data_IF_997424994098
#
_entry.id   IF_997424994098
#
_cell.length_a   1.000
_cell.length_b   1.000
_cell.length_c   1.000
_cell.angle_alpha   90.00
_cell.angle_beta   90.00
_cell.angle_gamma   90.00
#
_symmetry.space_group_name_H-M   'P 1'
#
loop_
_entity.id
_entity.type
_entity.pdbx_description
1 polymer ?
#
# COMPACT_ATOMS: atom_id res chain seq x y z
N UNK A 1 -37.32 29.00 -47.81
CA UNK A 1 -37.29 27.96 -47.68
C UNK A 1 -36.04 27.46 -46.73
N UNK A 2 -36.29 27.38 -45.42
CA UNK A 2 -35.44 26.71 -44.70
C UNK A 2 -35.77 25.00 -44.47
N UNK A 3 -34.72 23.94 -44.95
CA UNK A 3 -35.36 22.94 -44.86
C UNK A 3 -35.18 22.45 -43.29
N UNK A 4 -36.77 21.77 -44.02
CA UNK A 4 -37.07 20.65 -42.77
C UNK A 4 -36.07 20.03 -42.36
N UNK A 5 -35.51 19.55 -41.13
CA UNK A 5 -34.44 19.12 -40.81
C UNK A 5 -35.34 17.48 -41.01
N UNK A 6 -34.71 16.78 -41.61
CA UNK A 6 -35.60 15.64 -42.16
C UNK A 6 -35.42 14.26 -41.07
N UNK A 7 -36.78 13.62 -40.45
CA UNK A 7 -37.33 12.86 -39.77
C UNK A 7 -35.95 11.47 -39.67
N UNK A 8 -35.05 11.38 -40.58
CA UNK A 8 -33.72 10.85 -40.44
C UNK A 8 -32.82 11.65 -39.71
N UNK A 9 -32.32 12.86 -39.89
CA UNK A 9 -31.46 13.61 -39.14
C UNK A 9 -31.74 13.67 -37.92
N UNK A 10 -33.22 13.66 -37.61
CA UNK A 10 -33.60 13.63 -36.10
C UNK A 10 -32.99 12.08 -35.36
N UNK A 11 -33.70 11.10 -35.92
CA UNK A 11 -33.76 10.01 -35.93
C UNK A 11 -32.35 9.59 -35.71
N UNK A 12 -31.44 10.12 -36.11
CA UNK A 12 -29.68 9.83 -36.34
C UNK A 12 -28.93 10.61 -35.30
N UNK A 13 -29.35 11.74 -35.11
CA UNK A 13 -28.73 12.85 -33.87
C UNK A 13 -29.35 12.38 -32.55
N UNK A 14 -30.56 11.70 -32.34
CA UNK A 14 -31.06 10.94 -31.42
C UNK A 14 -30.45 9.61 -30.67
N UNK A 15 -30.19 9.07 -31.51
CA UNK A 15 -29.25 7.70 -31.70
C UNK A 15 -28.00 7.92 -31.39
N UNK A 16 -27.22 8.77 -31.97
CA UNK A 16 -26.03 9.46 -31.60
C UNK A 16 -26.12 9.72 -30.20
N UNK A 17 -27.31 10.64 -29.65
CA UNK A 17 -27.08 10.94 -28.32
C UNK A 17 -27.04 9.99 -27.59
N UNK A 18 -27.82 8.79 -27.74
CA UNK A 18 -27.93 7.79 -26.70
C UNK A 18 -26.94 7.00 -26.57
N UNK A 19 -26.27 6.39 -27.75
CA UNK A 19 -24.47 6.10 -27.90
C UNK A 19 -23.73 6.68 -27.12
N UNK A 20 -23.36 7.89 -27.33
CA UNK A 20 -22.40 8.80 -26.28
C UNK A 20 -23.18 8.93 -24.98
N UNK A 21 -24.60 9.16 -24.83
CA UNK A 21 -24.98 9.22 -23.54
C UNK A 21 -24.48 7.59 -22.38
N UNK A 22 -24.70 6.63 -23.44
CA UNK A 22 -24.69 5.06 -22.86
C UNK A 22 -23.46 4.73 -22.60
N UNK A 23 -22.28 5.29 -23.48
CA UNK A 23 -20.90 5.12 -23.67
C UNK A 23 -20.19 6.03 -22.24
N UNK A 24 -21.07 7.41 -22.23
CA UNK A 24 -20.83 8.40 -21.14
C UNK A 24 -21.30 7.56 -19.93
N UNK A 25 -22.14 6.97 -19.54
CA UNK A 25 -22.25 6.46 -18.54
C UNK A 25 -21.80 5.34 -17.88
N UNK A 26 -21.40 4.29 -18.80
CA UNK A 26 -20.42 3.43 -18.33
C UNK A 26 -19.29 3.95 -18.19
N UNK A 27 -18.45 5.14 -18.83
CA UNK A 27 -17.38 5.18 -18.71
C UNK A 27 -17.21 6.16 -17.71
N UNK A 28 -18.61 7.41 -17.04
CA UNK A 28 -18.54 7.37 -15.95
C UNK A 28 -19.19 6.42 -14.73
N UNK A 29 -19.43 5.40 -14.69
CA UNK A 29 -19.05 4.15 -14.14
C UNK A 29 -18.05 3.79 -13.87
N UNK A 30 -17.26 3.68 -15.37
CA UNK A 30 -15.86 2.93 -14.73
C UNK A 30 -15.10 3.68 -14.36
N UNK A 31 -15.31 5.37 -14.17
CA UNK A 31 -14.56 6.46 -13.45
C UNK A 31 -15.27 6.28 -11.90
N UNK A 32 -16.23 6.29 -11.66
CA UNK A 32 -16.76 6.28 -10.22
C UNK A 32 -16.25 4.75 -9.89
N UNK A 33 -15.97 3.61 -10.07
CA UNK A 33 -15.26 2.93 -10.15
C UNK A 33 -14.35 2.83 -9.24
N UNK A 34 -13.51 3.41 -10.18
CA UNK A 34 -11.47 4.27 -9.82
C UNK A 34 -11.97 4.85 -9.04
N UNK A 35 -12.28 6.06 -8.75
CA UNK A 35 -12.94 6.94 -7.38
C UNK A 35 -13.44 5.94 -6.54
N UNK A 36 -14.60 5.59 -6.45
CA UNK A 36 -14.25 4.75 -4.88
C UNK A 36 -13.67 3.71 -4.70
N UNK A 37 -12.90 3.50 -5.58
CA UNK A 37 -11.54 3.09 -5.17
C UNK A 37 -10.35 3.71 -4.39
N UNK A 38 -10.55 5.16 -4.56
CA UNK A 38 -9.30 6.14 -4.49
C UNK A 38 -10.21 7.09 -2.96
N UNK A 39 -11.31 6.87 -3.51
CA UNK A 39 -12.55 8.01 -1.79
C UNK A 39 -12.68 7.07 -0.72
N UNK A 40 -11.73 7.61 -0.08
CA UNK A 40 -11.20 6.94 1.31
C UNK A 40 -10.97 5.79 1.22
N UNK A 41 -9.25 5.79 0.80
CA UNK A 41 -8.03 5.46 1.38
C UNK A 41 -7.60 5.87 2.80
N UNK A 42 -8.07 5.34 3.89
CA UNK A 42 -7.31 5.36 4.73
C UNK A 42 -6.11 5.81 5.13
N UNK A 43 -5.53 6.56 5.77
CA UNK A 43 -3.69 5.95 5.69
C UNK A 43 -3.59 5.31 6.63
N UNK A 44 -2.93 4.34 7.05
CA UNK A 44 -2.63 3.36 8.20
C UNK A 44 -1.54 4.34 9.54
N UNK A 45 -2.01 3.73 10.11
CA UNK A 45 -1.53 4.57 11.54
C UNK A 45 -0.37 4.69 11.54
N UNK A 46 0.44 3.66 11.36
CA UNK A 46 1.90 2.99 11.29
C UNK A 46 2.47 2.30 10.00
N UNK A 47 3.89 2.35 10.11
CA UNK A 47 4.62 2.38 9.10
C UNK A 47 5.11 0.80 8.54
N UNK A 48 5.64 0.41 6.90
CA UNK A 48 5.41 -0.76 6.54
C UNK A 48 6.81 -1.02 6.97
N UNK A 49 6.66 -2.34 7.78
CA UNK A 49 8.14 -2.86 7.99
C UNK A 49 8.71 -3.54 6.67
N UNK A 50 8.55 -3.15 5.75
CA UNK A 50 9.95 -3.17 4.46
C UNK A 50 9.60 -2.05 3.24
N UNK A 51 10.41 -2.14 2.56
CA UNK A 51 10.76 -1.19 1.58
C UNK A 51 9.68 -1.47 0.45
N UNK A 52 8.30 -0.60 0.35
CA UNK A 52 7.62 -1.22 -0.96
C UNK A 52 7.96 -0.43 -2.27
N UNK A 53 9.04 0.11 -2.39
CA UNK A 53 9.57 0.41 -3.33
C UNK A 53 10.26 -0.68 -4.26
N UNK A 54 10.25 -2.22 -3.19
CA UNK A 54 10.11 -3.40 -4.11
C UNK A 54 9.09 -3.68 -4.06
N UNK A 55 8.02 -4.31 -5.58
CA UNK A 55 6.57 -4.25 -5.71
C UNK A 55 6.18 -5.74 -5.66
N UNK A 56 7.07 -6.70 -5.17
CA UNK A 56 6.83 -8.19 -5.48
C UNK A 56 7.01 -8.60 -3.79
N UNK A 57 6.19 -9.60 -3.50
CA UNK A 57 6.77 -10.41 -2.32
C UNK A 57 6.72 -11.93 -2.56
N UNK A 58 7.53 -13.05 -1.98
CA UNK A 58 7.07 -13.92 -2.23
C UNK A 58 6.34 -14.74 -1.19
N UNK A 59 5.85 -15.54 -1.15
CA UNK A 59 4.59 -16.27 -0.65
C UNK A 59 5.14 -18.30 -0.87
N UNK A 60 6.09 -18.79 0.07
CA UNK A 60 5.95 -20.37 0.34
C UNK A 60 5.62 -21.13 1.08
N UNK A 61 4.24 -20.23 1.81
CA UNK A 61 3.54 -21.06 2.62
C UNK A 61 2.92 -22.17 2.23
N UNK A 62 2.80 -22.74 0.69
CA UNK A 62 2.45 -23.82 0.51
C UNK A 62 3.84 -25.09 0.47
N UNK A 63 4.86 -24.52 1.06
CA UNK A 63 5.87 -25.66 0.61
C UNK A 63 6.35 -26.24 2.30
N UNK A 64 6.96 -27.50 2.57
CA UNK A 64 7.33 -27.79 4.40
C UNK A 64 8.70 -26.01 4.46
N UNK A 65 8.69 -26.25 6.04
CA UNK A 65 10.29 -25.09 6.01
C UNK A 65 11.28 -25.43 5.42
N UNK A 66 11.35 -26.81 5.06
CA UNK A 66 12.93 -27.13 4.80
C UNK A 66 12.74 -26.97 2.99
N UNK A 67 11.65 -26.92 2.52
CA UNK A 67 11.86 -26.63 0.90
C UNK A 67 11.53 -25.33 0.86
N UNK A 68 11.31 -24.64 1.29
CA UNK A 68 11.17 -23.12 1.50
C UNK A 68 12.69 -22.93 1.82
N UNK A 69 13.17 -23.33 2.69
CA UNK A 69 15.00 -22.78 2.96
C UNK A 69 15.70 -23.53 1.45
N UNK A 70 15.15 -25.08 0.80
CA UNK A 70 15.80 -24.87 -0.24
C UNK A 70 15.88 -24.23 -1.89
N UNK A 71 14.17 -23.68 -1.81
CA UNK A 71 13.78 -22.55 -2.64
C UNK A 71 14.67 -21.29 -2.71
N UNK A 72 14.50 -20.91 -1.06
CA UNK A 72 15.41 -19.46 -1.24
C UNK A 72 17.02 -19.69 -1.74
N UNK A 73 18.13 -20.90 -1.38
CA UNK A 73 19.12 -21.30 -1.30
C UNK A 73 19.28 -21.40 -2.69
N UNK A 74 18.39 -22.07 -3.55
CA UNK A 74 18.53 -22.57 -5.14
C UNK A 74 18.53 -20.91 -5.46
N UNK A 75 16.91 -20.30 -5.43
CA UNK A 75 16.70 -19.04 -5.98
C UNK A 75 17.20 -17.70 -6.21
N UNK A 76 17.80 -17.32 -4.65
CA UNK A 76 17.89 -16.46 -4.27
C UNK A 76 16.67 -15.38 -3.69
N UNK A 77 16.68 -14.79 -3.01
CA UNK A 77 15.98 -13.52 -2.91
C UNK A 77 15.50 -11.87 -3.01
N UNK A 78 16.41 -11.72 -4.02
CA UNK A 78 15.88 -10.70 -4.76
C UNK A 78 15.35 -11.17 -5.96
N UNK A 79 14.33 -9.97 -6.53
CA UNK A 79 13.81 -8.58 -5.90
C UNK A 79 12.96 -8.71 -5.25
N UNK A 80 12.61 -9.92 -4.43
CA UNK A 80 11.64 -9.69 -3.03
C UNK A 80 11.42 -8.46 -2.02
N UNK A 81 10.73 -7.87 -1.98
CA UNK A 81 10.44 -6.91 -1.01
C UNK A 81 10.31 -7.43 0.40
N UNK A 82 10.12 -9.07 0.64
CA UNK A 82 9.86 -9.94 1.91
C UNK A 82 9.32 -11.12 1.22
N UNK A 83 9.75 -12.30 2.27
CA UNK A 83 9.65 -13.45 1.96
C UNK A 83 8.40 -14.18 3.26
N UNK A 84 7.24 -14.71 2.50
CA UNK A 84 6.63 -15.98 4.24
C UNK A 84 6.98 -16.94 3.52
N UNK A 85 7.76 -17.23 4.91
CA UNK A 85 7.94 -18.99 4.70
C UNK A 85 6.82 -19.36 6.26
N UNK A 86 7.21 -20.74 6.09
CA UNK A 86 6.32 -21.64 6.54
C UNK A 86 6.92 -22.06 7.55
N UNK A 87 6.78 -22.32 8.97
CA UNK A 87 6.87 -22.94 9.88
C UNK A 87 6.75 -23.81 10.89
N UNK A 88 7.21 -25.03 10.39
CA UNK A 88 6.83 -26.70 10.82
C UNK A 88 6.07 -26.29 12.03
N UNK A 89 5.16 -27.93 12.49
CA UNK A 89 4.54 -27.50 13.73
C UNK A 89 5.51 -28.07 14.90
N UNK A 90 6.34 -28.95 14.29
CA UNK A 90 7.62 -29.46 15.27
C UNK A 90 8.32 -28.22 15.69
N UNK A 91 9.21 -27.35 14.62
CA UNK A 91 9.51 -26.34 15.29
C UNK A 91 9.06 -25.51 16.07
N UNK A 92 7.81 -25.19 15.52
CA UNK A 92 7.17 -24.06 16.86
C UNK A 92 7.09 -24.99 18.23
N UNK A 93 6.50 -26.14 18.34
CA UNK A 93 6.53 -27.30 19.20
C UNK A 93 7.84 -27.12 19.78
N UNK A 94 9.14 -27.36 19.65
CA UNK A 94 10.37 -27.51 19.72
C UNK A 94 10.88 -26.08 20.32
N UNK A 95 10.76 -24.88 19.87
CA UNK A 95 10.63 -23.52 20.11
C UNK A 95 10.30 -23.40 21.72
N UNK A 96 9.12 -24.28 22.37
CA UNK A 96 8.61 -23.94 23.33
C UNK A 96 9.48 -25.36 24.58
N UNK A 97 10.33 -25.85 24.43
CA UNK A 97 10.85 -27.00 24.66
C UNK A 97 12.16 -26.57 25.19
N UNK A 98 12.58 -26.63 26.72
CA UNK A 98 13.99 -26.32 27.42
C UNK A 98 14.82 -26.73 26.49
N UNK A 99 14.99 -28.25 26.12
CA UNK A 99 15.83 -29.05 25.71
C UNK A 99 16.37 -29.30 24.05
N UNK A 100 14.73 -28.77 23.73
CA UNK A 100 14.84 -28.76 22.05
C UNK A 100 14.82 -27.59 21.43
N UNK A 101 14.84 -26.11 22.06
CA UNK A 101 14.88 -25.00 21.55
C UNK A 101 16.04 -24.71 21.17
N UNK A 102 17.26 -24.96 21.75
CA UNK A 102 18.54 -24.83 20.73
C UNK A 102 18.61 -25.24 19.34
N UNK A 103 17.62 -26.68 19.05
CA UNK A 103 17.81 -27.16 17.72
C UNK A 103 16.95 -26.23 17.27
N UNK A 104 16.06 -25.92 17.48
CA UNK A 104 14.71 -25.36 16.44
C UNK A 104 14.92 -23.89 16.69
N UNK A 105 15.95 -22.85 17.14
CA UNK A 105 16.72 -21.76 16.86
C UNK A 105 17.76 -21.88 15.68
N UNK A 106 18.35 -23.00 15.84
CA UNK A 106 19.10 -23.56 14.76
C UNK A 106 18.58 -23.58 13.42
N UNK A 107 17.45 -24.06 12.86
CA UNK A 107 16.87 -24.19 12.02
C UNK A 107 16.18 -23.25 11.59
N UNK A 108 15.46 -22.46 12.46
CA UNK A 108 15.63 -20.56 12.46
C UNK A 108 16.07 -19.68 11.77
N UNK A 109 17.45 -19.76 12.75
CA UNK A 109 18.70 -19.21 12.27
C UNK A 109 18.71 -19.73 10.29
N UNK A 110 18.84 -21.24 10.11
CA UNK A 110 19.32 -21.36 8.57
C UNK A 110 18.00 -20.41 8.01
N UNK A 111 16.46 -20.48 8.42
CA UNK A 111 15.64 -19.33 7.41
C UNK A 111 15.83 -18.36 7.30
N UNK A 112 16.20 -17.59 8.07
CA UNK A 112 16.75 -15.81 8.21
C UNK A 112 18.01 -15.85 7.59
N UNK A 113 19.03 -16.31 7.17
CA UNK A 113 19.93 -16.54 6.65
C UNK A 113 19.97 -16.71 5.32
N UNK A 114 18.57 -17.46 4.99
CA UNK A 114 18.60 -18.09 3.75
C UNK A 114 17.81 -16.89 3.12
N UNK A 115 17.41 -15.84 3.80
CA UNK A 115 16.59 -14.67 3.73
C UNK A 115 17.38 -13.50 3.24
N UNK A 116 18.73 -14.12 3.23
CA UNK A 116 19.84 -12.63 3.29
C UNK A 116 19.97 -11.41 3.70
N UNK A 117 19.11 -10.92 4.64
CA UNK A 117 18.41 -9.82 5.09
C UNK A 117 17.23 -9.56 4.53
N UNK A 118 16.26 -10.09 3.65
CA UNK A 118 15.23 -9.90 3.19
C UNK A 118 14.10 -10.02 4.28
N UNK A 119 13.49 -9.09 4.88
CA UNK A 119 12.44 -9.45 5.51
C UNK A 119 11.58 -10.22 5.84
N UNK A 120 11.35 -11.38 6.82
CA UNK A 120 10.24 -12.53 6.93
C UNK A 120 9.20 -12.21 6.91
N UNK A 121 8.56 -12.97 6.74
CA UNK A 121 7.02 -12.73 7.30
C UNK A 121 6.97 -14.62 7.77
N UNK A 122 6.49 -15.05 8.70
CA UNK A 122 6.42 -16.18 9.13
C UNK A 122 5.27 -17.23 9.59
N UNK A 123 4.92 -18.00 8.73
CA UNK A 123 3.86 -19.03 8.81
C UNK A 123 3.69 -19.87 9.80
N UNK A 124 3.25 -19.60 10.94
CA UNK A 124 3.78 -21.17 12.37
C UNK A 124 2.50 -21.70 12.22
N UNK A 125 2.75 -23.21 11.99
CA UNK A 125 1.84 -23.61 12.27
C UNK A 125 1.27 -24.54 13.71
N UNK A 126 -0.18 -25.34 13.71
CA UNK A 126 -0.23 -24.97 15.08
C UNK A 126 0.40 -26.12 15.54
N UNK A 127 1.19 -26.58 16.63
CA UNK A 127 1.77 -27.11 16.93
C UNK A 127 0.55 -28.48 18.10
N UNK A 128 0.84 -29.71 17.94
CA UNK A 128 0.18 -30.60 18.39
C UNK A 128 0.74 -30.56 20.21
N UNK A 129 0.82 -29.75 21.13
CA UNK A 129 0.83 -29.24 22.37
C UNK A 129 -0.15 -29.72 23.43
N UNK A 130 0.25 -30.53 24.80
CA UNK A 130 -0.78 -30.11 25.48
C UNK A 130 -0.64 -28.70 25.94
N UNK A 131 -1.49 -27.94 26.49
CA UNK A 131 -1.60 -26.41 26.96
C UNK A 131 -2.65 -25.28 26.25
N UNK A 132 -2.71 -24.21 26.79
CA UNK A 132 -3.45 -23.52 25.92
C UNK A 132 -2.90 -22.94 24.78
N UNK A 133 -3.73 -22.88 23.34
CA UNK A 133 -2.43 -21.78 22.43
C UNK A 133 -2.22 -20.63 22.61
N UNK A 134 -2.65 -19.74 23.78
CA UNK A 134 -2.24 -18.63 24.34
C UNK A 134 -0.61 -18.62 24.57
N UNK A 135 -0.41 -19.67 25.24
CA UNK A 135 0.78 -19.77 25.74
C UNK A 135 2.03 -20.12 25.16
N UNK A 136 1.44 -21.20 24.53
CA UNK A 136 2.52 -21.66 22.96
C UNK A 136 2.77 -20.57 22.45
N UNK A 137 1.94 -19.87 21.97
CA UNK A 137 1.96 -18.42 20.90
C UNK A 137 2.89 -17.22 21.47
N UNK A 138 2.41 -16.84 22.41
CA UNK A 138 3.25 -16.51 23.70
C UNK A 138 4.87 -16.18 23.40
N UNK A 139 5.38 -17.69 24.14
CA UNK A 139 6.58 -18.52 24.18
C UNK A 139 7.59 -18.07 22.85
N UNK A 140 6.55 -18.64 21.60
CA UNK A 140 7.35 -18.42 20.26
C UNK A 140 7.15 -17.02 20.23
N UNK A 141 6.33 -16.30 19.67
CA UNK A 141 6.94 -15.07 19.41
C UNK A 141 7.20 -14.16 20.10
N UNK A 142 7.77 -13.89 21.67
CA UNK A 142 8.41 -13.36 22.64
C UNK A 142 10.31 -14.30 22.08
N UNK A 143 10.36 -15.37 21.91
CA UNK A 143 11.55 -16.02 21.64
C UNK A 143 12.10 -15.89 20.33
N UNK A 144 11.28 -15.19 19.20
CA UNK A 144 11.29 -14.56 17.70
C UNK A 144 11.48 -13.38 17.86
N UNK A 145 10.81 -12.60 18.68
CA UNK A 145 10.92 -11.03 18.95
C UNK A 145 12.78 -10.76 19.43
N UNK A 146 13.08 -11.48 20.27
CA UNK A 146 14.25 -11.43 20.84
C UNK A 146 15.48 -11.61 20.06
N UNK A 147 15.34 -12.79 19.68
CA UNK A 147 16.33 -13.39 18.64
C UNK A 147 16.46 -12.87 17.70
N UNK A 148 15.43 -12.44 16.72
CA UNK A 148 15.58 -11.92 15.24
C UNK A 148 14.41 -10.48 14.84
N UNK A 149 15.01 -9.59 15.54
CA UNK A 149 14.29 -8.37 15.68
C UNK A 149 13.95 -7.32 14.37
N UNK A 150 15.46 -7.71 13.56
CA UNK A 150 15.29 -6.80 12.70
C UNK A 150 15.60 -8.24 11.30
N UNK A 151 14.89 -9.48 11.46
CA UNK A 151 14.56 -10.16 10.62
C UNK A 151 13.38 -10.58 10.27
N UNK A 152 12.79 -10.82 11.47
CA UNK A 152 11.33 -11.24 11.69
C UNK A 152 10.19 -10.27 11.16
N UNK A 153 9.91 -9.43 10.35
CA UNK A 153 8.46 -8.51 10.56
C UNK A 153 7.00 -8.83 10.89
N UNK A 154 6.54 -10.18 10.60
CA UNK A 154 5.58 -10.52 10.49
C UNK A 154 5.38 -12.10 11.03
N UNK A 155 4.57 -12.29 11.58
CA UNK A 155 3.49 -13.74 12.16
C UNK A 155 2.56 -13.81 11.52
N UNK A 156 2.18 -14.99 11.23
CA UNK A 156 0.54 -15.22 11.15
C UNK A 156 0.45 -17.10 11.19
N UNK A 157 -0.82 -17.67 11.48
CA UNK A 157 -1.03 -18.50 12.26
C UNK A 157 -1.16 -19.58 10.28
N UNK A 158 -0.47 -20.41 10.54
CA UNK A 158 -0.64 -21.68 9.40
C UNK A 158 -1.47 -22.67 9.86
N UNK A 159 -2.01 -24.03 8.99
CA UNK A 159 -2.58 -24.80 9.38
C UNK A 159 -3.38 -25.91 8.86
N UNK A 160 -4.48 -26.56 9.36
CA UNK A 160 -5.87 -26.70 8.62
C UNK A 160 -6.87 -25.63 8.82
N UNK A 161 -7.61 -25.88 7.25
CA UNK A 161 -8.38 -24.55 7.36
C UNK A 161 -9.49 -24.18 8.57
N UNK A 162 -9.92 -25.23 9.03
CA UNK A 162 -10.76 -25.29 10.32
C UNK A 162 -10.02 -24.73 11.56
N UNK A 163 -8.53 -24.67 12.00
CA UNK A 163 -7.87 -24.52 12.79
C UNK A 163 -7.14 -23.40 12.96
N UNK A 164 -6.80 -23.02 11.52
CA UNK A 164 -6.18 -21.43 11.12
C UNK A 164 -6.70 -20.38 12.05
N UNK A 165 -8.53 -20.26 12.24
CA UNK A 165 -8.77 -18.97 13.00
C UNK A 165 -8.28 -18.76 14.81
N UNK A 166 -8.68 -20.18 14.81
CA UNK A 166 -8.49 -19.88 16.93
C UNK A 166 -6.72 -19.86 16.68
N UNK A 167 -6.18 -20.42 15.74
CA UNK A 167 -4.54 -20.19 16.65
C UNK A 167 -4.04 -19.03 15.62
N UNK A 168 -4.51 -18.19 14.92
CA UNK A 168 -4.04 -17.02 14.58
C UNK A 168 -4.70 -16.35 15.22
N UNK A 169 -5.70 -16.41 16.04
CA UNK A 169 -6.60 -14.72 17.05
C UNK A 169 -5.39 -15.25 17.94
N UNK A 170 -5.07 -16.57 18.74
CA UNK A 170 -3.70 -16.88 19.85
C UNK A 170 -2.89 -16.13 19.64
N UNK A 171 -1.97 -16.04 18.50
CA UNK A 171 -0.84 -15.50 18.11
C UNK A 171 -1.61 -13.77 17.74
N UNK A 172 -2.09 -13.62 17.51
CA UNK A 172 -2.77 -11.97 17.26
C UNK A 172 -2.59 -11.48 18.63
N UNK A 173 -3.42 -12.10 19.89
CA UNK A 173 -3.51 -11.55 21.44
C UNK A 173 -2.19 -12.32 22.16
N UNK A 174 -0.99 -13.01 21.66
CA UNK A 174 0.26 -12.84 22.30
C UNK A 174 1.11 -11.72 21.88
N UNK A 175 0.71 -11.19 20.67
CA UNK A 175 1.60 -10.29 19.76
C UNK A 175 1.06 -9.03 20.46
N UNK A 176 0.08 -8.72 20.35
CA UNK A 176 -0.75 -7.71 20.16
C UNK A 176 -1.44 -6.78 22.25
N UNK A 177 -1.55 -8.29 22.68
CA UNK A 177 -2.31 -7.96 24.27
C UNK A 177 -3.53 -8.53 24.43
N UNK A 178 -4.14 -8.96 24.95
CA UNK A 178 -5.79 -9.36 25.03
C UNK A 178 -6.53 -8.16 24.93
N UNK A 179 -6.47 -6.93 25.16
CA UNK A 179 -7.55 -5.90 25.12
C UNK A 179 -7.51 -5.09 23.66
N UNK A 180 -6.18 -5.53 22.28
CA UNK A 180 -6.55 -5.34 21.25
C UNK A 180 -7.77 -6.32 20.35
N UNK A 181 -8.46 -5.55 19.51
CA UNK A 181 -9.34 -6.68 18.98
C UNK A 181 -8.64 -7.68 17.60
N UNK A 182 -8.65 -8.82 17.91
CA UNK A 182 -7.86 -10.28 17.23
C UNK A 182 -7.89 -9.66 15.73
N UNK A 183 -6.76 -9.73 14.96
CA UNK A 183 -6.39 -9.53 13.38
C UNK A 183 -7.66 -10.77 13.16
N UNK A 184 -7.87 -10.85 11.60
CA UNK A 184 -8.42 -11.89 10.55
C UNK A 184 -7.52 -12.64 10.52
N UNK A 185 -7.80 -13.92 10.32
CA UNK A 185 -6.85 -14.80 9.58
C UNK A 185 -5.77 -14.80 8.72
N UNK A 186 -6.42 -13.47 7.66
CA UNK A 186 -5.55 -13.43 6.51
C UNK A 186 -4.56 -12.32 6.90
N UNK A 187 -4.56 -11.82 8.21
CA UNK A 187 -3.63 -10.61 8.21
C UNK A 187 -2.14 -11.14 8.88
N UNK A 188 -1.45 -10.62 8.30
CA UNK A 188 -0.08 -10.50 9.11
C UNK A 188 -0.16 -9.85 10.14
N UNK A 189 0.48 -10.31 11.08
CA UNK A 189 0.62 -9.21 12.14
C UNK A 189 2.20 -9.22 12.60
N UNK A 190 2.05 -7.78 12.43
CA UNK A 190 3.69 -7.18 13.00
C UNK A 190 4.61 -7.69 14.19
N UNK A 191 5.66 -8.24 14.19
CA UNK A 191 6.39 -9.26 15.41
C UNK A 191 6.69 -7.68 16.46
N UNK A 192 6.81 -6.64 16.36
CA UNK A 192 7.19 -5.85 16.81
C UNK A 192 6.82 -4.25 16.53
N UNK A 193 6.90 -3.65 15.51
CA UNK A 193 6.83 -2.38 15.16
C UNK A 193 6.23 -2.61 14.01
N UNK A 194 5.53 -1.63 13.26
CA UNK A 194 4.75 -1.28 12.09
C UNK A 194 2.79 -1.45 11.75
N UNK A 195 2.55 -1.41 10.82
CA UNK A 195 1.22 -1.80 10.42
C UNK A 195 1.04 -3.10 10.45
N UNK A 196 -0.14 -3.52 9.93
CA UNK A 196 -0.95 -4.54 10.03
C UNK A 196 -0.89 -5.31 8.43
N UNK A 197 -0.73 -6.08 7.95
CA UNK A 197 -0.73 -6.35 6.45
C UNK A 197 -1.84 -7.61 5.66
N UNK A 198 -3.60 -6.95 5.38
CA UNK A 198 -4.33 -7.83 4.91
C UNK A 198 -4.13 -8.50 3.35
N UNK A 199 -3.88 -10.14 3.18
CA UNK A 199 -3.88 -10.62 2.60
C UNK A 199 -5.45 -10.90 1.90
N UNK A 200 -5.08 -10.92 0.26
CA UNK A 200 -6.61 -11.75 -0.26
C UNK A 200 -5.94 -12.03 -1.28
N UNK A 201 -6.39 -13.35 -1.92
CA UNK A 201 -5.97 -14.02 -3.33
C UNK A 201 -6.98 -13.39 -4.37
N UNK A 202 -6.12 -13.61 -5.64
CA UNK A 202 -6.65 -13.13 -6.97
C UNK A 202 -7.36 -14.35 -7.52
N UNK A 203 -8.49 -13.78 -8.08
CA UNK A 203 -9.25 -15.53 -8.29
C UNK A 203 -8.38 -15.61 -9.71
N UNK A 204 -7.71 -15.53 -10.71
CA UNK A 204 -6.97 -15.81 -11.74
C UNK A 204 -5.55 -15.90 -11.31
N UNK A 205 -4.94 -17.09 -11.91
CA UNK A 205 -3.72 -17.25 -11.40
C UNK A 205 -2.40 -16.44 -12.64
N UNK A 206 -1.74 -16.07 -12.65
CA UNK A 206 -0.58 -15.60 -13.68
C UNK A 206 -1.11 -13.79 -14.38
N UNK A 207 -2.02 -13.42 -13.43
CA UNK A 207 -2.95 -12.33 -14.40
C UNK A 207 -3.36 -11.78 -13.51
N UNK A 208 -2.63 -10.36 -13.29
CA UNK A 208 -3.06 -8.67 -12.60
C UNK A 208 -4.00 -7.88 -12.82
N UNK A 209 -5.20 -7.74 -12.67
CA UNK A 209 -6.48 -7.01 -13.48
C UNK A 209 -6.97 -5.92 -11.85
N UNK A 210 -6.97 -4.64 -12.17
CA UNK A 210 -7.63 -3.64 -11.34
C UNK A 210 -8.72 -3.61 -11.13
N UNK A 211 -9.84 -4.48 -11.96
CA UNK A 211 -10.94 -4.62 -11.46
C UNK A 211 -11.05 -6.05 -10.06
N UNK A 212 -10.38 -7.29 -10.92
CA UNK A 212 -10.31 -8.42 -9.52
C UNK A 212 -9.74 -7.66 -8.85
N UNK A 213 -8.52 -6.95 -8.43
CA UNK A 213 -8.10 -6.46 -7.36
C UNK A 213 -9.24 -5.85 -6.34
N UNK A 214 -9.92 -4.54 -6.89
CA UNK A 214 -11.19 -3.79 -6.39
C UNK A 214 -12.26 -4.47 -6.00
N UNK A 215 -12.41 -6.00 -6.56
CA UNK A 215 -13.39 -6.94 -6.84
C UNK A 215 -13.28 -7.86 -5.10
N UNK A 216 -11.78 -7.71 -4.84
CA UNK A 216 -11.37 -8.86 -3.81
C UNK A 216 -10.69 -8.68 -2.70
N UNK A 217 -10.29 -6.49 -2.65
CA UNK A 217 -9.48 -6.46 -1.34
C UNK A 217 -11.29 -6.35 -0.23
N UNK A 218 -10.46 -7.09 0.62
CA UNK A 218 -11.41 -6.29 2.19
C UNK A 218 -11.30 -4.81 1.98
N UNK A 219 -12.80 -4.39 2.62
CA UNK A 219 -12.66 -2.99 3.02
C UNK A 219 -12.54 -2.68 4.46
N UNK A 220 -10.88 -2.21 4.59
CA UNK A 220 -10.62 -2.38 5.63
C UNK A 220 -9.64 -0.96 5.39
N UNK A 221 -9.09 -0.89 6.69
CA UNK A 221 -8.59 0.83 6.85
C UNK A 221 -7.08 0.13 6.94
N UNK A 222 -6.23 -0.78 6.04
CA UNK A 222 -4.88 -1.30 6.24
C UNK A 222 -4.58 -0.99 4.79
N UNK A 223 -3.21 -1.70 5.32
CA UNK A 223 -2.19 -2.17 3.92
C UNK A 223 -2.96 -3.44 3.26
N UNK A 224 -2.48 -3.57 2.17
CA UNK A 224 -3.44 -5.16 1.58
C UNK A 224 -2.11 -5.41 0.74
N UNK A 225 -2.02 -6.82 0.70
CA UNK A 225 -0.84 -7.48 -0.28
C UNK A 225 -1.92 -8.40 -1.42
N UNK A 226 -1.73 -8.21 -2.55
CA UNK A 226 -2.87 -8.67 -3.43
C UNK A 226 -2.07 -10.36 -3.32
N UNK A 227 -2.35 -11.55 -3.33
CA UNK A 227 -1.53 -13.20 -3.39
C UNK A 227 -2.13 -13.62 -4.81
N UNK A 228 -1.15 -13.67 -5.74
CA UNK A 228 -1.47 -14.44 -7.18
C UNK A 228 -0.85 -15.19 -7.26
N UNK A 229 -1.28 -16.60 -7.43
CA UNK A 229 -0.91 -18.37 -7.60
C UNK A 229 -0.33 -18.13 -9.46
N UNK A 230 0.98 -18.53 -9.37
CA UNK A 230 1.94 -18.59 -10.39
C UNK A 230 2.06 -20.16 -10.76
N UNK A 231 1.77 -19.95 -12.05
CA UNK A 231 1.60 -21.21 -12.61
C UNK A 231 3.45 -21.41 -13.33
N UNK A 232 3.63 -20.48 -14.12
CA UNK A 232 4.60 -20.15 -15.00
C UNK A 232 5.12 -18.58 -15.02
N UNK A 233 6.41 -18.96 -15.10
CA UNK A 233 7.70 -17.85 -14.92
C UNK A 233 6.89 -16.19 -15.30
N UNK A 234 6.55 -15.23 -14.57
CA UNK A 234 5.44 -14.17 -15.18
C UNK A 234 6.23 -13.56 -16.54
N UNK A 235 5.17 -12.66 -17.37
CA UNK A 235 5.94 -11.91 -18.21
C UNK A 235 6.13 -10.08 -18.25
N UNK A 236 6.78 -9.73 -19.27
CA UNK A 236 6.80 -8.30 -19.27
C UNK A 236 5.56 -7.60 -19.12
N UNK A 237 4.26 -8.21 -19.01
CA UNK A 237 3.11 -7.63 -19.14
C UNK A 237 2.49 -7.72 -17.80
N UNK A 238 2.92 -8.58 -17.10
CA UNK A 238 2.73 -8.84 -15.54
C UNK A 238 3.44 -7.72 -14.81
N UNK A 239 4.27 -7.36 -15.40
CA UNK A 239 5.72 -6.33 -14.65
C UNK A 239 5.02 -5.22 -14.31
N UNK A 240 4.78 -4.69 -16.45
CA UNK A 240 3.83 -3.39 -15.91
C UNK A 240 2.71 -3.51 -15.44
N UNK A 241 2.00 -4.54 -15.19
CA UNK A 241 0.82 -4.42 -14.81
C UNK A 241 0.90 -3.93 -12.61
N UNK A 242 1.57 -5.03 -12.61
CA UNK A 242 2.29 -5.01 -11.01
C UNK A 242 2.24 -3.47 -10.57
N UNK A 243 3.84 -2.90 -11.35
CA UNK A 243 4.17 -1.54 -10.85
C UNK A 243 2.90 -0.68 -11.60
N UNK A 244 2.18 -0.63 -12.14
CA UNK A 244 1.10 0.20 -12.35
C UNK A 244 -0.24 -0.05 -10.95
N UNK A 245 -0.39 -1.07 -11.30
CA UNK A 245 -1.48 -1.29 -9.90
C UNK A 245 -0.96 -0.03 -8.35
N UNK A 246 0.18 -0.97 -8.10
CA UNK A 246 1.11 -0.27 -6.73
C UNK A 246 1.23 1.48 -7.00
N UNK A 247 1.11 1.67 -8.20
CA UNK A 247 1.50 3.19 -8.33
C UNK A 247 0.11 3.82 -7.80
N UNK A 248 -0.99 3.31 -8.40
CA UNK A 248 -2.66 3.72 -8.14
C UNK A 248 -3.20 3.27 -6.79
N UNK A 249 -2.87 2.50 -6.32
CA UNK A 249 -3.70 2.17 -4.79
C UNK A 249 -2.71 2.07 -3.67
N UNK A 250 -3.11 3.15 -3.08
CA UNK A 250 -2.20 3.73 -1.69
C UNK A 250 -2.68 2.85 -0.84
N UNK A 251 -3.43 1.70 -0.62
CA UNK A 251 -3.47 0.71 -0.02
C UNK A 251 -2.80 -0.60 -0.19
N UNK A 252 -2.81 -0.62 -1.52
CA UNK A 252 -1.97 -1.84 -2.14
C UNK A 252 0.04 -1.80 -1.50
N UNK A 253 0.29 -2.98 -1.11
CA UNK A 253 1.26 -2.47 -0.82
C UNK A 253 2.41 -3.44 -0.74
N UNK A 254 1.81 -4.47 -2.03
CA UNK A 254 2.62 -5.81 -2.05
C UNK A 254 1.87 -6.88 -3.20
N UNK A 255 2.44 -7.09 -4.76
CA UNK A 255 1.89 -7.99 -4.97
C UNK A 255 2.74 -9.29 -5.05
N UNK A 256 2.12 -10.37 -4.26
CA UNK A 256 2.31 -11.30 -3.53
C UNK A 256 2.29 -13.06 -4.66
N UNK A 257 3.56 -12.87 -5.06
CA UNK A 257 3.91 -14.55 -6.17
C UNK A 257 3.53 -15.32 -5.41
N UNK A 258 2.91 -16.50 -5.19
CA UNK A 258 2.59 -17.75 -4.80
C UNK A 258 2.96 -18.90 -5.56
N UNK A 259 4.33 -19.48 -5.77
CA UNK A 259 4.54 -20.28 -7.38
C UNK A 259 4.08 -22.14 -6.68
N UNK A 260 3.85 -22.25 -7.44
CA UNK A 260 2.46 -23.68 -7.76
C UNK A 260 4.77 -24.64 -7.55
N UNK A 261 4.44 -25.96 -7.20
CA UNK A 261 5.61 -26.66 -7.16
C UNK A 261 6.77 -26.68 -8.68
N UNK A 262 6.13 -26.66 -9.27
CA UNK A 262 6.92 -26.97 -10.91
C UNK A 262 7.35 -25.77 -11.16
N UNK A 263 7.38 -24.38 -10.92
CA UNK A 263 8.13 -23.19 -11.12
C UNK A 263 9.23 -23.63 -10.36
N UNK A 264 10.17 -23.28 -11.19
CA UNK A 264 11.71 -22.99 -10.96
C UNK A 264 12.11 -21.65 -10.42
N UNK A 265 12.59 -22.05 -9.06
CA UNK A 265 13.45 -20.46 -8.62
C UNK A 265 14.34 -19.61 -9.41
N UNK A 266 15.07 -20.60 -9.94
CA UNK A 266 15.70 -19.29 -10.72
C UNK A 266 15.12 -18.40 -11.96
N UNK A 267 14.20 -19.61 -12.82
CA UNK A 267 13.40 -18.63 -13.81
C UNK A 267 12.17 -17.32 -13.23
N UNK A 268 11.52 -17.87 -12.38
CA UNK A 268 10.80 -16.65 -11.41
C UNK A 268 11.12 -15.57 -11.19
N UNK A 269 12.50 -15.83 -10.33
CA UNK A 269 13.63 -15.07 -10.06
C UNK A 269 14.01 -13.77 -10.86
N UNK A 270 14.37 -14.86 -12.51
CA UNK A 270 14.89 -13.56 -13.46
C UNK A 270 13.69 -13.38 -14.22
N UNK A 271 12.18 -13.36 -14.01
CA UNK A 271 11.35 -13.05 -14.59
C UNK A 271 10.72 -11.57 -14.27
N UNK A 272 10.76 -11.61 -12.45
CA UNK A 272 10.46 -10.52 -11.84
C UNK A 272 11.62 -9.24 -11.28
N UNK A 273 13.23 -9.69 -11.96
CA UNK A 273 14.09 -8.76 -11.72
C UNK A 273 13.96 -7.45 -12.07
N UNK A 274 13.97 -6.54 -11.61
CA UNK A 274 14.36 -4.99 -11.88
C UNK A 274 12.80 -4.16 -11.49
N UNK A 275 11.49 -4.95 -11.29
CA UNK A 275 10.52 -4.42 -10.81
C UNK A 275 10.33 -3.59 -9.57
N UNK A 276 10.30 -2.25 -9.95
CA UNK A 276 10.48 -1.73 -8.25
C UNK A 276 9.29 -0.20 -8.99
N UNK A 277 9.24 0.85 -7.98
CA UNK A 277 8.19 1.63 -8.14
C UNK A 277 9.36 2.31 -8.69
N UNK A 278 9.05 3.71 -9.40
CA UNK A 278 9.69 5.26 -9.79
C UNK A 278 10.33 5.68 -8.34
N UNK A 279 11.32 6.06 -8.18
CA UNK A 279 11.77 6.73 -7.08
C UNK A 279 11.76 8.05 -6.63
N UNK A 280 11.50 8.74 -8.10
CA UNK A 280 10.75 9.95 -7.94
C UNK A 280 9.86 10.47 -8.92
N UNK A 281 8.79 11.30 -9.34
CA UNK A 281 8.04 11.10 -8.06
C UNK A 281 7.36 10.27 -6.89
N UNK A 282 6.80 10.55 -5.95
CA UNK A 282 6.77 9.35 -4.81
C UNK A 282 5.80 8.76 -5.31
N UNK A 283 5.10 7.95 -5.56
CA UNK A 283 3.89 7.15 -5.69
C UNK A 283 2.52 7.31 -5.09
N UNK A 284 1.36 6.84 -5.04
CA UNK A 284 0.52 6.53 -4.47
C UNK A 284 1.05 5.97 -3.05
N UNK A 285 0.41 5.99 -1.85
CA UNK A 285 0.40 5.32 -0.78
C UNK A 285 2.06 5.18 0.27
N UNK A 286 1.86 4.64 0.77
CA UNK A 286 3.54 4.46 2.02
C UNK A 286 4.73 4.47 1.07
N UNK A 287 6.02 5.37 1.09
CA UNK A 287 7.36 5.11 1.03
C UNK A 287 8.11 5.67 1.96
N UNK A 288 8.89 4.28 2.55
CA UNK A 288 10.05 4.93 3.28
C UNK A 288 11.20 5.77 2.89
N UNK A 289 11.36 6.54 4.35
CA UNK A 289 12.42 7.19 4.34
C UNK A 289 13.80 6.97 3.52
N UNK A 290 13.85 5.90 3.91
CA UNK A 290 14.99 5.28 3.26
C UNK A 290 15.23 5.04 1.12
N UNK A 291 13.89 5.25 0.95
CA UNK A 291 13.20 4.93 -0.93
C UNK A 291 14.26 5.76 -1.38
N UNK A 292 14.73 5.22 -2.69
CA UNK A 292 15.01 6.19 -3.86
C UNK A 292 14.09 7.28 -3.76
N UNK A 293 14.40 8.74 -4.33
CA UNK A 293 14.08 10.27 -4.49
C UNK A 293 13.57 10.40 -2.81
N UNK A 294 13.76 10.06 -2.26
CA UNK A 294 13.93 11.11 -0.47
C UNK A 294 15.55 12.09 -0.73
N UNK A 295 15.63 13.16 -0.73
CA UNK A 295 16.77 13.61 -0.36
C UNK A 295 17.06 14.27 0.91
N UNK A 296 17.67 13.48 2.27
CA UNK A 296 18.39 14.10 3.51
C UNK A 296 19.21 14.96 2.99
N UNK A 297 18.98 16.02 4.11
CA UNK A 297 20.59 17.49 4.23
C UNK A 297 20.46 17.38 5.81
N UNK A 298 21.57 17.57 6.30
CA UNK A 298 22.02 17.67 7.59
C UNK A 298 22.03 16.19 8.26
N UNK A 299 22.40 16.34 9.57
CA UNK A 299 22.93 14.99 10.38
C UNK A 299 21.23 14.14 10.47
N UNK A 300 21.42 13.57 9.53
CA UNK A 300 20.03 12.02 9.84
C UNK A 300 20.91 10.83 9.78
N UNK A 301 20.68 10.46 11.20
CA UNK A 301 21.17 8.68 11.27
C UNK A 301 19.74 8.00 10.97
N UNK A 302 20.22 6.73 10.21
CA UNK A 302 19.57 6.15 9.88
C UNK A 302 19.77 4.75 10.96
N UNK A 303 17.88 4.27 11.26
CA UNK A 303 17.79 3.39 12.44
C UNK A 303 16.48 2.53 11.43
N UNK A 304 17.14 1.46 12.17
CA UNK A 304 16.11 0.26 12.17
C UNK A 304 15.22 -0.03 13.22
N UNK A 305 14.10 -0.03 14.15
CA UNK A 305 13.26 -0.33 14.84
C UNK A 305 12.19 -1.39 14.71
N UNK A 306 12.63 -2.97 14.98
CA UNK A 306 12.11 -4.05 14.42
C UNK A 306 12.82 -4.30 12.88
N UNK A 307 11.96 -4.08 11.85
CA UNK A 307 12.31 -4.26 10.74
C UNK A 307 11.32 -2.68 9.92
N UNK A 308 11.16 -1.78 10.74
CA UNK A 308 10.72 -0.56 9.95
C UNK A 308 11.85 0.52 10.17
N UNK A 309 12.20 1.64 9.15
CA UNK A 309 13.58 1.89 8.80
C UNK A 309 13.04 3.57 9.24
N UNK A 310 13.99 4.21 9.70
CA UNK A 310 13.24 5.94 10.49
C UNK A 310 14.74 6.35 10.54
N UNK A 311 14.49 7.47 9.95
CA UNK A 311 16.01 8.63 10.19
C UNK A 311 15.41 9.59 11.25
N UNK A 312 16.48 9.26 12.09
CA UNK A 312 16.54 10.20 13.06
C UNK A 312 17.55 11.30 13.22
N UNK A 313 17.23 12.50 14.02
CA UNK A 313 17.78 13.10 14.02
C UNK A 313 17.55 14.59 15.15
N UNK A 314 18.57 14.71 15.97
CA UNK A 314 18.88 15.43 17.14
C UNK A 314 18.64 16.98 16.97
N UNK A 315 19.42 17.48 15.69
CA UNK A 315 20.07 19.31 15.19
C UNK A 315 18.73 19.44 14.16
N UNK A 316 18.84 20.63 13.80
CA UNK A 316 18.09 20.74 12.50
C UNK A 316 18.38 20.38 11.29
N UNK A 317 17.55 19.78 10.37
CA UNK A 317 17.71 18.88 9.28
C UNK A 317 16.68 18.77 8.58
N UNK A 318 16.68 18.66 7.36
CA UNK A 318 15.74 19.12 6.21
C UNK A 318 15.37 17.55 5.35
N UNK A 319 14.28 17.15 4.81
CA UNK A 319 14.14 16.31 4.19
C UNK A 319 13.48 17.38 2.92
N UNK A 320 13.41 16.28 1.86
CA UNK A 320 13.10 16.91 0.69
C UNK A 320 12.64 15.87 -0.44
N UNK A 321 11.09 16.36 -0.93
CA UNK A 321 10.72 14.72 -2.07
C UNK A 321 9.65 15.59 -2.96
N UNK A 322 9.89 14.85 -3.84
CA UNK A 322 8.59 15.14 -4.94
C UNK A 322 7.66 14.27 -4.66
N UNK A 323 6.19 14.37 -4.87
CA UNK A 323 5.05 13.57 -4.86
C UNK A 323 3.80 14.01 -6.13
N UNK A 324 3.22 12.93 -6.45
CA UNK A 324 2.22 13.40 -7.61
C UNK A 324 0.81 13.09 -6.59
N UNK A 325 0.28 13.68 -6.36
CA UNK A 325 -1.46 13.38 -5.19
C UNK A 325 -1.92 14.33 -4.77
N UNK A 326 -3.00 14.38 -3.69
CA UNK A 326 -3.72 15.50 -3.61
C UNK A 326 -3.74 15.41 -2.08
N UNK A 327 -3.13 14.84 -1.14
CA UNK A 327 -3.15 14.78 0.46
C UNK A 327 -1.22 14.10 0.56
N UNK A 328 -1.14 14.86 1.43
CA UNK A 328 0.40 14.14 1.68
C UNK A 328 0.53 13.68 3.33
N UNK A 329 0.84 12.73 4.08
CA UNK A 329 1.43 12.63 5.08
C UNK A 329 2.21 12.11 5.72
N UNK A 330 2.80 12.72 6.86
CA UNK A 330 4.38 11.93 7.25
C UNK A 330 3.94 10.67 8.29
N UNK A 331 4.73 9.77 8.32
CA UNK A 331 4.81 9.06 9.36
C UNK A 331 5.70 9.22 10.19
N UNK A 332 5.81 9.46 11.68
CA UNK A 332 6.96 10.43 12.71
C UNK A 332 6.68 9.54 13.95
N UNK A 333 7.32 9.37 14.97
CA UNK A 333 7.66 9.15 16.32
C UNK A 333 7.56 10.37 16.67
N UNK A 334 6.39 9.72 17.75
CA UNK A 334 6.00 11.30 19.08
C UNK A 334 6.62 10.89 20.03
N UNK A 335 6.98 11.69 20.80
CA UNK A 335 7.32 11.49 21.98
C UNK A 335 7.61 12.48 23.42
N UNK A 336 7.97 12.39 24.44
CA UNK A 336 8.26 13.49 25.42
C UNK A 336 9.17 14.44 25.08
N UNK A 337 10.28 14.07 24.45
CA UNK A 337 11.08 14.30 24.19
C UNK A 337 11.57 14.91 22.57
N UNK A 338 10.25 14.82 21.73
CA UNK A 338 9.89 15.39 20.54
C UNK A 338 10.61 16.56 19.92
N UNK A 339 10.78 16.76 18.79
CA UNK A 339 10.79 17.96 18.13
C UNK A 339 9.48 18.90 17.49
N UNK A 340 9.98 19.38 16.77
CA UNK A 340 8.89 19.91 15.97
C UNK A 340 9.26 19.92 14.47
N UNK A 341 8.24 19.89 13.81
CA UNK A 341 8.05 19.56 12.08
C UNK A 341 7.23 20.90 11.34
N UNK A 342 8.11 21.47 10.82
CA UNK A 342 8.05 22.75 9.40
C UNK A 342 7.75 22.30 8.12
N UNK A 343 6.92 21.86 7.23
CA UNK A 343 6.78 22.06 6.05
C UNK A 343 6.11 22.76 5.39
N UNK A 344 6.69 23.22 3.76
CA UNK A 344 6.55 23.84 2.51
C UNK A 344 5.77 23.20 1.84
N UNK A 345 4.92 23.67 1.01
CA UNK A 345 4.63 22.85 -0.13
C UNK A 345 4.80 23.68 -1.12
N UNK A 346 5.15 23.36 -2.18
CA UNK A 346 5.70 23.99 -3.65
C UNK A 346 6.38 25.41 -3.27
N UNK A 347 7.30 25.55 -2.14
CA UNK A 347 7.80 26.61 -1.69
C UNK A 347 8.54 27.59 -2.84
N UNK A 348 8.21 28.80 -3.29
CA UNK A 348 9.06 29.83 -4.01
C UNK A 348 10.33 29.89 -3.52
N UNK A 349 11.22 29.12 -4.13
CA UNK A 349 12.94 29.24 -3.95
C UNK A 349 13.91 29.02 -2.62
N UNK A 350 13.55 28.14 -1.90
CA UNK A 350 14.21 27.40 -0.97
C UNK A 350 14.52 28.74 0.18
N UNK A 351 13.84 29.65 0.24
CA UNK A 351 13.81 30.66 1.30
C UNK A 351 13.85 30.62 2.68
N UNK A 352 14.57 30.37 3.23
CA UNK A 352 13.77 30.08 4.96
C UNK A 352 13.35 31.62 5.61
N UNK A 353 13.09 32.42 5.02
CA UNK A 353 12.41 33.44 5.27
C UNK A 353 10.64 33.92 5.16
N UNK A 354 10.60 32.56 4.26
CA UNK A 354 8.65 32.08 4.07
C UNK A 354 8.63 31.36 5.05
N UNK A 355 7.15 31.87 5.66
CA UNK A 355 6.09 31.09 6.44
C UNK A 355 6.10 29.34 6.17
N UNK A 356 6.26 28.25 7.12
CA UNK A 356 5.79 27.25 6.87
C UNK A 356 4.40 27.15 6.79
N UNK A 357 4.20 26.26 5.51
CA UNK A 357 2.52 25.76 5.01
C UNK A 357 1.93 25.29 6.29
N UNK A 358 2.95 24.11 7.37
CA UNK A 358 2.06 23.26 8.21
C UNK A 358 3.12 23.77 9.44
N UNK A 359 3.15 24.18 10.76
CA UNK A 359 3.93 23.51 12.13
C UNK A 359 3.14 22.31 13.10
N UNK A 360 3.94 21.37 13.44
CA UNK A 360 3.75 20.29 14.02
C UNK A 360 4.37 19.76 15.07
N UNK A 361 3.93 20.24 16.38
CA UNK A 361 4.59 19.66 17.60
C UNK A 361 4.53 18.25 17.70
N UNK A 362 5.99 17.34 17.69
CA UNK A 362 5.56 16.15 18.09
C UNK A 362 5.58 15.56 19.55
N UNK A 363 5.09 16.59 20.63
CA UNK A 363 5.67 16.55 21.46
C UNK A 363 4.26 15.29 22.03
N UNK A 364 4.45 13.93 22.57
CA UNK A 364 3.50 13.31 23.33
C UNK A 364 3.69 13.10 24.85
N UNK A 365 2.86 11.79 25.63
CA UNK A 365 3.11 11.49 26.50
C UNK A 365 3.32 10.25 26.77
N UNK A 366 4.18 9.33 25.59
CA UNK A 366 4.96 8.41 25.32
C UNK A 366 5.09 8.29 24.12
N UNK A 367 6.26 7.36 23.60
CA UNK A 367 6.62 7.11 22.42
C UNK A 367 5.46 6.36 21.60
N UNK A 368 5.03 6.88 20.47
CA UNK A 368 4.21 6.16 19.58
C UNK A 368 4.52 6.61 17.96
N UNK A 369 4.17 5.50 16.62
CA UNK A 369 3.99 6.02 15.61
C UNK A 369 2.83 6.17 15.37
N UNK A 370 3.21 7.71 14.76
CA UNK A 370 1.72 8.21 14.00
C UNK A 370 2.00 9.13 13.09
N UNK A 371 0.19 8.87 12.26
CA UNK A 371 0.75 9.89 10.94
C UNK A 371 0.28 10.62 10.95
N UNK A 372 0.84 11.84 10.39
CA UNK A 372 0.38 13.30 10.84
C UNK A 372 0.45 14.09 9.22
N UNK A 373 -0.47 14.69 9.23
CA UNK A 373 -1.04 15.09 7.73
C UNK A 373 -0.79 16.64 7.48
N UNK A 374 -0.15 16.73 6.51
CA UNK A 374 0.83 18.06 6.00
C UNK A 374 0.32 18.37 5.31
N UNK A 375 -0.37 17.93 4.32
CA UNK A 375 -1.25 18.53 3.08
C UNK A 375 -2.47 17.80 2.74
N UNK A 376 -3.30 18.44 2.16
CA UNK A 376 -5.16 17.80 1.75
C UNK A 376 -5.51 18.96 1.04
N UNK A 377 -6.34 18.35 0.42
CA UNK A 377 -7.02 18.69 -0.87
C UNK A 377 -5.90 19.61 -1.98
N UNK A 378 -4.99 19.47 -2.12
CA UNK A 378 -4.15 19.78 -2.95
C UNK A 378 -4.67 19.33 -4.54
N UNK A 379 -4.60 20.48 -6.13
CA UNK A 379 -4.37 19.72 -6.88
C UNK A 379 -3.86 18.37 -7.31
N UNK A 380 -4.64 17.81 -8.06
CA UNK A 380 -4.35 16.25 -8.51
C UNK A 380 -2.89 16.63 -9.56
N UNK A 381 -1.42 17.20 -9.00
CA UNK A 381 -0.57 17.33 -9.89
C UNK A 381 1.03 16.94 -9.32
N UNK A 382 2.01 17.58 -9.81
CA UNK A 382 3.34 17.28 -9.23
C UNK A 382 3.55 17.87 -8.17
N UNK A 383 3.85 17.78 -7.07
CA UNK A 383 4.34 18.80 -6.02
C UNK A 383 5.93 18.27 -5.21
N UNK A 384 6.33 19.28 -4.82
CA UNK A 384 7.51 19.15 -3.75
C UNK A 384 7.36 19.35 -2.32
N UNK A 385 7.62 18.65 -1.49
CA UNK A 385 7.55 19.04 0.08
C UNK A 385 9.28 19.23 0.19
N UNK A 386 9.17 20.45 0.61
CA UNK A 386 10.44 20.53 1.81
C UNK A 386 9.91 20.57 3.35
N UNK A 387 10.41 19.18 4.39
CA UNK A 387 10.57 19.10 5.60
C UNK A 387 11.62 19.38 6.30
N UNK A 388 11.64 20.17 7.48
CA UNK A 388 12.43 20.75 8.18
C UNK A 388 12.70 20.23 9.92
N UNK A 389 13.40 20.06 10.37
CA UNK A 389 13.40 19.69 12.02
C UNK A 389 13.72 21.14 12.80
N UNK A 390 12.70 21.31 13.80
CA UNK A 390 12.98 22.40 14.82
C UNK A 390 13.48 22.15 16.25
N UNK A 391 14.72 21.66 16.25
CA UNK A 391 15.48 21.25 17.17
C UNK A 391 15.47 21.97 18.54
N UNK A 392 15.22 21.95 19.97
CA UNK A 392 16.30 22.46 20.77
C UNK A 392 17.24 21.43 21.66
N UNK A 393 18.50 21.54 21.10
CA UNK A 393 19.18 20.64 21.27
C UNK A 393 19.88 20.52 22.94
N UNK A 394 19.60 21.62 23.77
CA UNK A 394 19.62 21.64 24.81
C UNK A 394 18.91 21.28 25.88
N UNK A 395 17.53 20.92 25.19
CA UNK A 395 16.77 19.71 25.81
C UNK A 395 16.63 18.73 25.23
N UNK A 396 17.58 18.29 24.69
CA UNK A 396 18.13 16.71 24.25
C UNK A 396 17.04 15.96 23.03
N UNK A 397 16.13 17.28 22.61
CA UNK A 397 15.21 17.02 21.97
C UNK A 397 14.98 16.10 20.29
N UNK A 398 14.82 15.30 20.11
CA UNK A 398 14.98 14.41 18.79
C UNK A 398 13.45 14.90 18.30
N UNK A 399 13.87 14.14 16.61
CA UNK A 399 12.59 13.96 16.12
C UNK A 399 13.19 12.38 14.67
N UNK A 400 11.83 11.72 14.58
CA UNK A 400 12.18 10.53 13.96
C UNK A 400 10.88 10.26 12.55
N UNK A 401 11.79 10.70 11.29
CA UNK A 401 10.76 10.18 10.51
C UNK A 401 10.55 8.85 9.90
N UNK A 402 9.58 7.64 9.90
CA UNK A 402 9.48 6.56 9.14
C UNK A 402 9.56 6.87 7.69
N UNK A 403 8.54 7.99 6.96
CA UNK A 403 8.76 7.64 5.63
C UNK A 403 7.21 8.85 5.07
N UNK A 404 6.53 8.73 4.14
CA UNK A 404 5.39 9.72 3.47
C UNK A 404 4.53 8.70 3.52
N UNK A 405 2.78 8.85 3.16
CA UNK A 405 2.21 8.34 2.31
C UNK A 405 1.38 9.76 1.56
N UNK A 406 1.38 9.49 0.31
CA UNK A 406 0.74 9.98 -0.88
C UNK A 406 -0.63 9.73 -1.05
N UNK A 407 -1.67 10.49 -0.92
CA UNK A 407 -2.95 9.51 -1.43
C UNK A 407 -3.38 10.43 -3.06
N UNK A 408 -4.99 9.87 -3.55
CA UNK A 408 -5.76 10.80 -4.39
C UNK A 408 -4.85 11.37 -5.70
N UNK A 409 -3.63 10.21 -6.48
CA UNK A 409 -3.73 10.46 -7.42
C UNK A 409 -5.26 10.83 -8.60
N UNK A 410 -4.78 11.62 -9.30
CA UNK A 410 -5.36 11.87 -10.32
C UNK A 410 -5.84 10.82 -11.74
N UNK A 411 -7.15 10.66 -11.77
CA UNK A 411 -7.74 9.94 -12.52
C UNK A 411 -6.97 10.21 -13.69
N UNK A 412 -7.05 9.08 -14.50
CA UNK A 412 -5.90 9.20 -16.00
C UNK A 412 -6.51 10.25 -16.68
N UNK A 413 -6.01 11.26 -17.67
CA UNK A 413 -6.22 12.49 -18.62
C UNK A 413 -7.24 11.85 -19.38
N UNK A 414 -7.40 10.73 -19.83
CA UNK A 414 -8.38 10.33 -20.82
C UNK A 414 -9.45 10.21 -20.10
N UNK A 415 -9.82 10.05 -18.75
CA UNK A 415 -11.11 9.59 -18.15
C UNK A 415 -11.49 11.35 -17.91
N UNK A 416 -10.61 12.19 -17.64
CA UNK A 416 -10.99 13.58 -17.49
C UNK A 416 -11.84 13.92 -18.99
N UNK A 417 -10.71 14.04 -19.77
CA UNK A 417 -11.17 14.43 -21.18
C UNK A 417 -12.46 13.87 -22.04
N UNK A 418 -12.62 12.95 -21.11
CA UNK A 418 -14.05 12.13 -21.93
C UNK A 418 -14.65 12.46 -20.99
N UNK A 419 -14.70 13.01 -19.53
CA UNK A 419 -16.06 13.38 -18.93
C UNK A 419 -16.25 14.75 -19.15
N UNK A 420 -15.15 15.79 -19.77
CA UNK A 420 -15.67 16.94 -20.23
C UNK A 420 -15.91 17.48 -21.80
N UNK A 421 -16.25 15.97 -22.37
CA UNK A 421 -16.31 15.65 -23.82
C UNK A 421 -17.88 15.51 -23.57
N UNK A 422 -18.29 14.82 -22.61
CA UNK A 422 -19.79 14.01 -22.40
C UNK A 422 -20.50 15.48 -21.44
N UNK A 423 -20.18 16.47 -20.85
CA UNK A 423 -20.65 17.96 -20.23
C UNK A 423 -20.76 18.37 -21.40
N UNK A 424 -19.33 19.17 -21.98
CA UNK A 424 -19.69 19.61 -23.72
C UNK A 424 -21.11 19.00 -24.22
N UNK A 425 -21.47 17.71 -24.65
CA UNK A 425 -22.54 16.76 -25.84
C UNK A 425 -23.49 17.49 -25.30
N UNK A 426 -23.95 17.17 -23.72
CA UNK A 426 -24.91 17.36 -22.74
C UNK A 426 -25.45 19.11 -22.71
N UNK A 427 -24.45 19.60 -22.40
CA UNK A 427 -24.98 21.23 -22.73
C UNK A 427 -25.23 21.60 -24.31
N UNK A 428 -24.47 21.60 -25.10
CA UNK A 428 -24.80 21.78 -26.38
C UNK A 428 -26.32 20.92 -26.68
N UNK A 429 -26.18 19.63 -26.30
CA UNK A 429 -27.82 19.34 -26.66
C UNK A 429 -29.04 20.38 -26.04
N UNK A 430 -29.01 20.63 -24.53
CA UNK A 430 -29.80 21.39 -23.72
C UNK A 430 -29.76 22.88 -24.69
N UNK A 431 -28.85 23.48 -25.35
CA UNK A 431 -28.61 24.62 -25.92
C UNK A 431 -29.39 24.76 -26.88
N UNK A 432 -29.52 23.34 -28.05
CA UNK A 432 -29.94 23.13 -29.15
C UNK A 432 -31.60 22.84 -28.89
N UNK A 433 -31.71 22.06 -27.89
CA UNK A 433 -33.41 22.29 -27.21
C UNK A 433 -33.82 23.14 -26.81
N UNK A 434 -33.36 24.32 -26.51
CA UNK A 434 -33.80 25.62 -25.95
C UNK A 434 -34.07 26.52 -27.12
N UNK A 435 -32.82 26.09 -28.22
CA UNK A 435 -32.93 27.27 -29.27
C UNK A 435 -34.12 26.41 -30.34
N UNK A 436 -33.98 25.53 -30.52
CA UNK A 436 -35.78 24.78 -31.09
C UNK A 436 -36.99 24.86 -30.63
N UNK A 437 -36.86 25.49 -29.69
CA UNK A 437 -38.53 25.89 -28.43
C UNK A 437 -38.26 27.31 -28.76
N UNK A 438 -37.32 27.69 -28.18
CA UNK A 438 -38.04 29.52 -29.32
C UNK A 438 -37.69 29.51 -30.55
N UNK A 439 -37.58 29.51 -31.52
CA UNK A 439 -37.94 29.24 -32.62
C UNK A 439 -38.61 28.78 -33.05
N UNK A 440 -39.35 27.26 -32.51
CA UNK A 440 -41.20 27.16 -32.52
C UNK A 440 -41.98 28.17 -32.00
N UNK A 441 -41.73 28.85 -30.95
CA UNK A 441 -42.59 30.04 -30.48
C UNK A 441 -42.74 31.30 -31.18
N UNK A 442 -41.38 31.62 -31.51
CA UNK A 442 -41.50 32.53 -32.57
C UNK A 442 -42.20 32.87 -33.95
N UNK A 443 -42.46 31.24 -34.38
CA UNK A 443 -43.36 30.66 -35.36
C UNK A 443 -44.57 30.48 -35.29
N UNK A 444 -44.64 30.41 -33.97
CA UNK A 444 -46.24 30.16 -33.27
C UNK A 444 -47.02 31.86 -33.42
N UNK A 445 -46.23 32.31 -32.74
CA UNK A 445 -46.74 33.94 -32.76
C UNK A 445 -46.47 34.62 -34.27
N UNK A 446 -45.44 34.35 -35.11
CA UNK A 446 -45.97 34.69 -36.74
C UNK A 446 -47.10 34.39 -37.35
N UNK A 447 -47.39 32.75 -36.90
CA UNK A 447 -48.63 32.38 -37.79
C UNK A 447 -50.24 32.57 -36.75
N UNK A 448 -50.34 33.62 -35.81
CA UNK A 448 -50.80 34.25 -35.24
C UNK A 448 -50.99 35.63 -35.50
N UNK A 449 -50.21 36.35 -36.21
CA UNK A 449 -50.31 37.66 -36.74
C UNK A 449 -51.46 37.76 -37.43
N UNK A 450 -52.23 38.42 -37.27
CA UNK A 450 -53.42 38.30 -38.44
C UNK A 450 -53.46 38.95 -39.67
#
# INVERSE_FOLDING_TARGET
MIADISPQVRRAVAWTLIVVCCVGFVTLGLAERSVKGSVISPVPDAPLPFSRHKVVALDLRAYSSLEAVQWLQSGGVDPYAMVIVPVDADIVSALTQTDARPAALAAMDQMVQSAQGVPLATCLSKPALPGTGVEVAQKVTEAMAERYPGAIAYVLGCGLADEIPDWHADISRAIRGSDRPVLPSNTLIPLSSGAPLTLFDLPKPDTIDAADILAARPPTNRYSGAVIRITHPPDSAFGVAATDLMSRFAALSLVIVQPERQVESSALRASLTGLNLPGSPLPEGFTSVTAPGITTQGDWILSTVGTAQYARTTTDATISIEFVGTNLFVQALTSPDAGQLLAWIDPPNDNPSTEPTVSRNLKYRQAEDTTIQLASGLPAARHRLVLRTAIDEAKGQSVSVSGFVVTGHATPAPVVRLAVLVFLLVATAALTERSLASIHAIRERETRRP
#
